data_IF_474365660374
#
_entry.id   IF_474365660374
#
_cell.length_a   1.000
_cell.length_b   1.000
_cell.length_c   1.000
_cell.angle_alpha   90.00
_cell.angle_beta   90.00
_cell.angle_gamma   90.00
#
_symmetry.space_group_name_H-M   'P 1'
#
loop_
_entity.id
_entity.type
_entity.pdbx_description
1 polymer ?
#
# COMPACT_ATOMS: atom_id res chain seq x y z
N UNK A 1 -17.51 -27.19 5.22
CA UNK A 1 -15.79 -27.68 5.55
C UNK A 1 -14.86 -26.60 5.12
N UNK A 2 -14.87 -25.38 5.37
CA UNK A 2 -14.04 -23.81 5.54
C UNK A 2 -12.80 -24.86 5.29
N UNK A 3 -12.21 -25.01 4.55
CA UNK A 3 -10.37 -25.29 4.61
C UNK A 3 -10.03 -23.56 5.42
N UNK A 4 -9.70 -23.77 6.39
CA UNK A 4 -8.63 -22.95 7.23
C UNK A 4 -7.26 -23.05 6.80
N UNK A 5 -7.01 -22.29 6.34
CA UNK A 5 -5.21 -22.05 6.38
C UNK A 5 -4.53 -22.50 7.91
N UNK A 6 -3.72 -23.91 8.30
CA UNK A 6 -3.63 -24.10 9.30
C UNK A 6 -2.52 -23.01 10.29
N UNK A 7 -1.59 -22.70 9.06
CA UNK A 7 -0.36 -22.12 10.14
C UNK A 7 -0.82 -20.22 10.36
N UNK A 8 -1.77 -20.06 10.96
CA UNK A 8 -2.42 -18.63 11.62
C UNK A 8 -2.54 -19.07 13.15
N UNK A 9 -2.52 -20.02 13.56
CA UNK A 9 -2.96 -19.96 14.76
C UNK A 9 -2.29 -19.89 15.85
N UNK A 10 -0.75 -19.95 15.96
CA UNK A 10 -0.44 -19.82 17.07
C UNK A 10 -0.05 -17.72 16.49
N UNK A 11 -1.05 -17.28 17.12
CA UNK A 11 -1.10 -15.91 17.30
C UNK A 11 -0.44 -15.85 18.60
N UNK A 12 0.88 -15.36 18.86
CA UNK A 12 1.52 -14.80 19.77
C UNK A 12 1.06 -13.21 19.61
N UNK A 13 0.49 -12.37 20.54
CA UNK A 13 0.40 -11.10 20.04
C UNK A 13 1.84 -10.69 19.76
N UNK A 14 1.90 -10.17 18.92
CA UNK A 14 2.70 -9.33 18.25
C UNK A 14 2.55 -8.16 18.21
N UNK A 15 3.86 -7.37 18.56
CA UNK A 15 4.20 -5.63 18.72
C UNK A 15 3.45 -4.78 18.14
N UNK A 16 2.29 -4.29 18.06
CA UNK A 16 2.28 -3.17 17.34
C UNK A 16 2.48 -1.48 18.43
N UNK A 17 3.49 -0.98 17.37
CA UNK A 17 4.98 0.06 18.21
C UNK A 17 3.36 1.12 17.63
N UNK A 18 2.89 1.76 19.11
CA UNK A 18 2.43 3.46 18.28
C UNK A 18 3.85 4.41 18.15
N UNK A 19 3.99 4.82 17.15
CA UNK A 19 5.10 5.42 16.57
C UNK A 19 4.82 6.76 16.70
N UNK A 20 3.53 7.08 16.53
CA UNK A 20 2.43 8.89 16.57
C UNK A 20 1.44 8.35 16.98
N UNK A 21 0.52 9.54 17.86
CA UNK A 21 -0.81 9.43 18.10
C UNK A 21 -1.31 11.14 17.51
N UNK A 22 -2.28 10.65 16.59
CA UNK A 22 -2.93 12.20 16.10
C UNK A 22 -4.50 12.05 16.16
N UNK A 23 -5.10 13.42 16.08
CA UNK A 23 -5.98 13.32 16.17
C UNK A 23 -7.04 12.71 15.55
N UNK A 24 -6.93 12.55 14.41
CA UNK A 24 -7.63 11.45 13.54
C UNK A 24 -7.20 9.81 13.10
N UNK A 25 -6.12 9.71 14.14
CA UNK A 25 -5.97 8.36 14.14
C UNK A 25 -4.34 8.29 14.72
N UNK A 26 -3.66 6.57 14.26
CA UNK A 26 -1.79 6.35 14.82
C UNK A 26 -1.46 5.91 13.72
N UNK A 27 -0.09 6.04 13.97
CA UNK A 27 0.73 5.68 13.15
C UNK A 27 1.04 4.57 14.04
N UNK A 28 0.98 3.20 13.14
CA UNK A 28 1.42 1.88 13.77
C UNK A 28 2.35 1.35 13.21
N UNK A 29 3.41 0.94 13.65
CA UNK A 29 4.59 0.30 13.41
C UNK A 29 4.95 -1.19 13.93
N UNK A 30 5.43 -2.45 12.68
CA UNK A 30 5.26 -3.46 13.10
C UNK A 30 6.55 -4.15 12.11
N UNK A 31 6.85 -5.37 12.54
CA UNK A 31 8.23 -6.20 12.03
C UNK A 31 7.93 -6.44 10.55
N UNK A 32 6.22 -6.73 10.64
CA UNK A 32 5.50 -7.88 9.54
C UNK A 32 4.22 -7.45 9.03
N UNK A 33 3.44 -7.51 7.80
CA UNK A 33 2.45 -7.15 7.40
C UNK A 33 1.53 -8.09 7.73
N UNK A 34 2.02 -9.29 8.37
CA UNK A 34 0.93 -10.64 9.09
C UNK A 34 0.58 -9.79 10.46
N UNK A 35 1.18 -9.05 11.09
CA UNK A 35 0.83 -8.57 12.44
C UNK A 35 -0.63 -7.46 12.46
N UNK A 36 -0.26 -7.14 11.13
CA UNK A 36 -1.82 -6.05 10.98
C UNK A 36 -2.90 -7.00 11.25
N UNK A 37 -3.83 -6.98 12.19
CA UNK A 37 -4.80 -7.05 12.44
C UNK A 37 -6.14 -6.45 12.97
N UNK A 38 -7.10 -6.67 13.19
CA UNK A 38 -8.54 -5.55 13.71
C UNK A 38 -8.33 -5.04 14.42
N UNK A 39 -7.51 -4.27 15.49
CA UNK A 39 -6.82 -2.95 16.01
C UNK A 39 -6.63 -2.03 15.08
N UNK A 40 -6.21 -1.92 13.80
CA UNK A 40 -5.58 -0.98 12.78
C UNK A 40 -6.69 -0.53 11.63
N UNK A 41 -7.78 -0.73 12.29
CA UNK A 41 -9.17 -0.66 11.10
C UNK A 41 -9.68 0.75 11.15
N UNK A 42 -9.99 0.92 9.81
CA UNK A 42 -10.16 2.13 9.47
C UNK A 42 -9.63 3.73 9.90
N UNK A 43 -8.84 4.03 11.02
CA UNK A 43 -8.59 5.26 11.39
C UNK A 43 -6.58 5.49 11.39
N UNK A 44 -6.43 4.29 11.40
CA UNK A 44 -4.80 3.54 11.89
C UNK A 44 -3.71 3.52 10.35
N UNK A 45 -2.69 4.57 10.28
CA UNK A 45 -1.82 4.14 9.46
C UNK A 45 -0.87 3.07 9.62
N UNK A 46 -0.59 2.05 9.02
CA UNK A 46 -0.31 0.73 9.41
C UNK A 46 1.14 0.69 8.71
N UNK A 47 2.23 0.57 9.15
CA UNK A 47 3.99 0.80 8.67
C UNK A 47 4.45 -0.78 8.80
N UNK A 48 4.41 -1.81 8.22
CA UNK A 48 4.61 -3.18 8.11
C UNK A 48 6.07 -3.42 7.72
N UNK A 49 7.19 -3.55 8.16
CA UNK A 49 8.47 -3.77 7.64
C UNK A 49 8.07 -4.87 7.03
N UNK A 50 7.80 -5.25 5.88
CA UNK A 50 7.48 -6.32 4.94
C UNK A 50 7.75 -5.84 3.80
N UNK A 51 8.24 -6.87 2.64
CA UNK A 51 7.89 -6.15 1.46
C UNK A 51 6.43 -5.92 1.15
N UNK A 52 5.90 -4.85 0.09
CA UNK A 52 4.41 -4.57 -0.45
C UNK A 52 4.27 -5.62 -1.56
N UNK A 53 4.24 -6.89 -1.42
CA UNK A 53 3.73 -8.23 -2.08
C UNK A 53 2.66 -7.91 -2.14
N UNK A 54 1.97 -8.58 -3.42
CA UNK A 54 0.75 -9.37 -3.31
C UNK A 54 -0.01 -10.07 -2.15
N UNK A 55 0.69 -11.00 -1.65
CA UNK A 55 0.79 -11.89 -0.60
C UNK A 55 0.80 -10.66 0.59
N UNK A 56 1.76 -10.09 1.18
CA UNK A 56 1.34 -9.43 1.87
C UNK A 56 0.13 -8.35 2.45
N UNK A 57 0.23 -7.85 1.04
CA UNK A 57 -1.09 -6.64 0.94
C UNK A 57 -2.52 -7.52 1.11
N UNK A 58 -2.34 -9.02 0.48
CA UNK A 58 -3.79 -9.85 0.89
C UNK A 58 -4.00 -10.01 2.44
N UNK A 59 -3.28 -10.05 3.25
CA UNK A 59 -3.13 -10.32 4.75
C UNK A 59 -3.33 -8.91 5.58
N UNK A 60 -2.86 -7.48 5.08
CA UNK A 60 -3.45 -6.68 5.52
C UNK A 60 -4.74 -5.85 5.27
N UNK A 61 -5.52 -6.75 3.82
CA UNK A 61 -6.17 -5.64 3.38
C UNK A 61 -7.47 -6.17 3.94
N UNK A 62 -8.10 -7.16 4.73
CA UNK A 62 -9.08 -7.10 5.45
C UNK A 62 -9.02 -6.67 6.78
N UNK A 63 -8.30 -6.37 6.53
CA UNK A 63 -8.55 -5.07 8.46
C UNK A 63 -8.63 -3.88 7.84
N UNK A 64 -8.83 -3.29 6.77
CA UNK A 64 -9.34 -1.98 5.98
C UNK A 64 -8.20 -0.70 6.74
N UNK A 65 -7.15 -0.81 7.12
CA UNK A 65 -6.48 0.34 7.46
C UNK A 65 -6.70 1.87 6.58
N UNK A 66 -6.75 2.91 7.55
CA UNK A 66 -6.58 4.40 6.93
C UNK A 66 -5.62 4.23 5.46
N UNK A 67 -4.56 4.04 5.78
CA UNK A 67 -3.35 3.40 4.74
C UNK A 67 -2.26 2.46 4.76
N UNK A 68 -1.62 2.04 3.41
CA UNK A 68 -0.50 1.46 4.36
C UNK A 68 0.99 2.02 3.85
N UNK A 69 1.96 1.78 4.97
CA UNK A 69 3.29 2.41 4.26
C UNK A 69 4.24 1.03 4.54
N UNK A 70 4.60 0.32 3.10
CA UNK A 70 5.85 -1.26 3.88
C UNK A 70 7.04 -0.58 2.93
N UNK A 71 7.78 -1.98 3.19
CA UNK A 71 8.88 -1.80 2.51
C UNK A 71 8.84 -2.55 1.08
N UNK A 72 9.46 -2.10 0.14
CA UNK A 72 9.50 -2.36 -1.42
C UNK A 72 10.40 -3.57 -1.99
N UNK A 73 10.76 -4.38 -0.60
CA UNK A 73 11.79 -4.96 -1.25
C UNK A 73 12.61 -5.27 -2.02
N UNK A 74 13.83 -3.47 -2.44
CA UNK A 74 14.28 -3.26 -3.59
C UNK A 74 13.76 -3.82 -5.07
N UNK A 75 11.96 -3.15 -5.29
CA UNK A 75 10.96 -3.70 -6.24
C UNK A 75 10.60 -4.58 -6.61
N UNK A 76 11.86 -5.73 -6.33
CA UNK A 76 12.04 -7.14 -6.70
C UNK A 76 12.01 -7.29 -8.20
N UNK A 77 12.36 -8.80 -8.87
CA UNK A 77 11.99 -8.94 -10.33
C UNK A 77 10.69 -8.58 -10.71
N UNK A 78 10.26 -7.81 -11.63
CA UNK A 78 9.02 -7.98 -12.01
C UNK A 78 8.10 -7.14 -11.38
N UNK A 79 8.72 -6.32 -10.18
CA UNK A 79 8.05 -5.51 -9.68
C UNK A 79 7.36 -6.39 -8.31
N UNK A 80 7.96 -7.59 -8.16
CA UNK A 80 6.74 -8.23 -7.18
C UNK A 80 6.98 -7.64 -5.71
N UNK A 81 7.97 -7.59 -5.36
CA UNK A 81 8.09 -6.36 -4.46
C UNK A 81 7.23 -5.09 -3.83
N UNK A 82 6.27 -4.78 -4.48
CA UNK A 82 5.77 -3.59 -4.70
C UNK A 82 4.25 -4.06 -5.20
N UNK A 83 4.11 -5.10 -5.85
CA UNK A 83 2.49 -4.92 -6.22
C UNK A 83 1.81 -5.59 -5.72
N UNK A 84 1.73 -5.33 -3.77
CA UNK A 84 0.64 -5.18 -3.51
C UNK A 84 -0.46 -3.71 -3.00
N UNK A 85 0.75 -2.58 -3.86
CA UNK A 85 0.13 -1.44 -4.13
C UNK A 85 -0.91 -1.34 -4.53
N UNK A 86 -0.67 -2.08 -6.21
CA UNK A 86 -2.14 -2.06 -6.99
C UNK A 86 -3.44 -2.91 -6.53
N UNK A 87 -3.11 -3.84 -5.45
CA UNK A 87 -3.65 -4.60 -5.19
C UNK A 87 -4.55 -4.03 -3.97
N UNK A 88 -3.80 -3.25 -2.99
CA UNK A 88 -4.75 -2.15 -2.53
C UNK A 88 -5.49 -1.46 -3.08
N UNK A 89 -4.82 -0.56 -3.70
CA UNK A 89 -5.56 0.26 -4.55
C UNK A 89 -7.02 0.18 -5.48
N UNK A 90 -7.17 -1.33 -5.81
CA UNK A 90 -8.09 -1.46 -6.36
C UNK A 90 -9.11 -2.10 -5.11
N UNK A 91 -8.97 -1.89 -3.93
CA UNK A 91 -9.52 -1.98 -2.93
C UNK A 91 -9.96 -1.05 -1.94
N UNK A 92 -9.41 0.30 -2.56
CA UNK A 92 -9.37 1.36 -2.10
C UNK A 92 -8.71 2.13 -0.88
N UNK A 93 -7.61 0.92 -0.48
CA UNK A 93 -6.37 1.72 0.55
C UNK A 93 -5.48 2.51 -0.08
N UNK A 94 -4.99 3.39 0.12
CA UNK A 94 -4.17 4.26 0.06
C UNK A 94 -2.44 3.24 0.58
N UNK A 95 -1.21 2.79 -0.49
CA UNK A 95 -0.66 2.85 0.08
C UNK A 95 0.45 3.48 -0.45
N UNK A 96 1.80 3.71 -0.05
CA UNK A 96 3.16 3.59 -0.22
C UNK A 96 4.24 2.68 0.49
N UNK A 97 5.32 2.63 -1.03
CA UNK A 97 6.46 1.43 -0.45
C UNK A 97 8.00 2.29 -0.13
N UNK A 98 8.19 1.91 0.69
CA UNK A 98 9.53 2.85 1.37
C UNK A 98 10.97 2.31 0.44
N UNK A 99 11.96 2.80 0.29
CA UNK A 99 13.07 2.21 -0.72
C UNK A 99 13.88 1.53 0.36
N UNK A 100 14.07 0.35 0.01
CA UNK A 100 14.41 -1.16 0.58
C UNK A 100 15.99 -0.52 1.15
N UNK A 101 16.71 0.50 0.47
CA UNK A 101 17.75 0.50 0.55
C UNK A 101 18.02 2.11 1.99
N UNK A 102 16.64 2.30 2.33
CA UNK A 102 16.97 3.31 3.02
C UNK A 102 16.44 2.86 4.67
N UNK A 103 15.82 1.48 4.94
CA UNK A 103 15.57 1.07 6.23
C UNK A 103 15.71 -0.26 5.81
N UNK A 104 16.04 -1.24 7.02
CA UNK A 104 15.98 -2.43 7.31
C UNK A 104 14.53 -3.06 6.99
N UNK A 105 14.51 -4.59 6.31
CA UNK A 105 13.38 -5.04 6.13
C UNK A 105 13.52 -5.95 7.67
N UNK A 106 11.92 -5.82 8.31
CA UNK A 106 11.65 -6.75 8.51
C UNK A 106 12.19 -5.82 10.29
N UNK A 107 11.99 -4.76 10.74
CA UNK A 107 12.47 -3.25 11.69
C UNK A 107 11.22 -2.40 11.57
N UNK A 108 10.20 -2.42 11.72
CA UNK A 108 8.51 -1.58 11.65
C UNK A 108 9.77 -0.17 12.19
N UNK A 109 10.56 0.10 13.28
CA UNK A 109 10.46 1.38 14.01
C UNK A 109 11.43 2.05 12.93
N UNK A 110 12.22 1.25 12.36
CA UNK A 110 13.71 1.78 11.49
C UNK A 110 12.63 1.82 9.84
N UNK A 111 12.09 1.45 9.69
CA UNK A 111 11.07 1.90 8.64
C UNK A 111 10.79 3.15 8.87
N UNK A 112 9.42 3.61 9.98
CA UNK A 112 9.37 4.47 10.46
C UNK A 112 10.41 5.91 10.17
N UNK A 113 11.69 5.64 10.86
CA UNK A 113 12.37 6.64 11.04
C UNK A 113 13.07 6.89 9.99
N UNK A 114 13.53 6.05 9.35
CA UNK A 114 14.88 6.28 8.41
C UNK A 114 14.05 5.97 6.78
N UNK A 115 13.10 5.32 6.78
CA UNK A 115 12.75 5.05 5.36
C UNK A 115 12.37 6.08 4.72
N UNK A 116 12.42 5.83 3.35
CA UNK A 116 11.58 7.53 2.19
C UNK A 116 11.00 6.26 1.11
N UNK A 117 10.14 7.20 0.84
CA UNK A 117 9.25 7.01 0.02
C UNK A 117 9.59 6.61 -1.11
N UNK A 118 9.73 5.19 -2.06
CA UNK A 118 10.30 4.75 -3.24
C UNK A 118 8.99 4.97 -4.28
N UNK A 119 7.66 4.24 -3.56
CA UNK A 119 6.73 4.14 -4.71
C UNK A 119 5.20 4.63 -3.88
N UNK A 120 4.42 4.93 -4.84
CA UNK A 120 3.14 5.50 -4.17
C UNK A 120 1.88 4.81 -5.41
N UNK A 121 0.74 4.49 -4.96
CA UNK A 121 -0.70 4.30 -5.70
C UNK A 121 -1.13 5.75 -5.32
N UNK A 122 -2.19 5.60 -6.85
CA UNK A 122 -2.70 7.00 -6.80
C UNK A 122 -3.65 7.41 -5.86
N UNK A 123 -4.46 5.92 -4.88
CA UNK A 123 -4.67 7.35 -3.53
C UNK A 123 -3.40 7.84 -2.76
N UNK A 124 -2.58 7.47 -2.51
CA UNK A 124 -1.79 7.83 -1.66
C UNK A 124 -1.04 9.36 -2.22
N UNK A 125 -1.39 9.35 -3.76
CA UNK A 125 -0.59 10.33 -4.29
C UNK A 125 -1.64 11.80 -3.92
N UNK A 126 -3.15 10.79 -4.44
CA UNK A 126 -4.05 12.08 -4.11
C UNK A 126 -4.21 12.37 -2.89
N UNK A 127 -3.76 12.13 -1.56
CA UNK A 127 -4.04 12.51 -0.39
C UNK A 127 -2.37 13.58 -0.05
N UNK A 128 -1.35 13.43 -1.19
CA UNK A 128 -0.39 14.25 -1.37
C UNK A 128 1.01 13.62 -0.98
N UNK A 129 1.15 12.30 -0.98
CA UNK A 129 2.08 11.75 -0.54
C UNK A 129 2.99 11.47 -2.45
N UNK A 130 4.26 12.02 -2.15
CA UNK A 130 5.20 11.79 -3.27
C UNK A 130 6.40 10.95 -2.95
N UNK A 131 7.14 10.41 -3.78
CA UNK A 131 8.55 9.86 -4.11
C UNK A 131 9.68 10.63 -3.07
N UNK A 132 10.35 10.60 -2.44
CA UNK A 132 11.20 11.14 -2.25
C UNK A 132 10.95 11.80 -0.71
N UNK A 133 9.56 11.72 -0.23
CA UNK A 133 9.46 12.06 1.33
C UNK A 133 9.55 10.93 2.41
N UNK A 134 9.40 11.26 3.44
CA UNK A 134 10.45 10.47 4.74
C UNK A 134 8.94 9.57 4.83
N UNK A 135 8.98 8.60 5.36
CA UNK A 135 7.76 7.61 5.96
C UNK A 135 7.29 8.00 7.20
N UNK A 136 7.79 9.06 7.32
CA UNK A 136 6.78 9.85 9.08
C UNK A 136 6.36 10.98 7.88
N UNK A 137 6.69 12.12 7.20
CA UNK A 137 5.62 12.78 6.73
C UNK A 137 4.92 12.34 6.12
N UNK A 138 5.18 11.31 4.83
CA UNK A 138 4.16 10.50 4.61
C UNK A 138 2.78 9.55 5.32
N UNK A 139 3.08 9.44 6.27
CA UNK A 139 2.53 8.61 7.11
C UNK A 139 1.44 9.81 8.03
N UNK A 140 2.43 11.22 7.78
CA UNK A 140 1.25 12.18 8.45
C UNK A 140 0.24 12.72 7.79
N UNK A 141 0.91 12.92 6.06
CA UNK A 141 -0.10 13.44 5.47
C UNK A 141 -1.42 12.33 5.16
N UNK A 142 -0.99 11.01 5.09
CA UNK A 142 -1.79 9.77 5.03
C UNK A 142 -3.19 9.82 6.11
N UNK A 143 -2.58 10.38 7.36
CA UNK A 143 -4.04 11.25 8.42
C UNK A 143 -4.72 12.02 8.42
N UNK A 144 -3.89 12.57 8.09
CA UNK A 144 -4.37 14.12 7.66
C UNK A 144 -5.67 14.67 6.79
N UNK A 145 -5.18 14.03 5.04
CA UNK A 145 -5.21 14.32 3.67
C UNK A 145 -6.75 13.10 3.71
N UNK A 146 -7.42 13.74 3.40
CA UNK A 146 -8.66 12.34 2.15
C UNK A 146 -8.68 12.26 0.87
N UNK A 147 -7.63 10.93 0.52
CA UNK A 147 -7.50 11.01 -0.98
C UNK A 147 -9.07 10.84 -2.21
N UNK A 148 -10.22 11.31 -1.60
CA UNK A 148 -11.35 11.70 -2.24
C UNK A 148 -12.13 10.56 -2.64
N UNK A 149 -12.57 10.58 -3.43
CA UNK A 149 -13.35 8.73 -4.27
C UNK A 149 -12.35 7.63 -4.04
N UNK A 150 -12.19 6.53 -3.03
CA UNK A 150 -11.91 5.58 -3.05
C UNK A 150 -12.96 4.67 -2.91
N UNK A 151 -13.60 4.70 -3.82
CA UNK A 151 -14.81 3.46 -4.49
C UNK A 151 -13.77 2.48 -5.46
N UNK A 152 -13.87 1.25 -5.12
CA UNK A 152 -13.12 0.35 -5.93
C UNK A 152 -13.50 0.08 -7.10
N UNK A 153 -12.64 0.46 -8.08
CA UNK A 153 -12.54 0.51 -9.43
C UNK A 153 -13.08 2.64 -9.85
N UNK A 154 -12.48 3.27 -8.86
CA UNK A 154 -12.26 4.69 -9.41
C UNK A 154 -11.78 4.80 -10.61
N UNK A 155 -12.75 5.12 -11.57
CA UNK A 155 -12.72 5.29 -13.19
C UNK A 155 -11.22 6.25 -13.47
N UNK A 156 -10.21 6.09 -12.88
CA UNK A 156 -8.93 7.28 -13.13
C UNK A 156 -7.84 6.16 -14.60
N UNK A 157 -8.10 7.05 -15.82
CA UNK A 157 -7.51 5.92 -16.63
C UNK A 157 -8.08 5.43 -17.63
N UNK A 158 -9.57 5.32 -17.32
CA UNK A 158 -10.44 4.47 -18.44
C UNK A 158 -10.63 5.57 -19.70
N UNK A 159 -9.88 5.82 -20.96
CA UNK A 159 -10.36 5.79 -22.01
C UNK A 159 -11.92 5.43 -22.84
N UNK A 160 -12.60 5.88 -23.16
CA UNK A 160 -13.71 5.77 -24.03
C UNK A 160 -13.68 5.52 -25.48
N UNK A 161 -12.77 4.43 -26.15
CA UNK A 161 -12.32 4.96 -27.28
C UNK A 161 -13.62 5.08 -28.84
N UNK A 162 -14.38 4.06 -28.61
CA UNK A 162 -15.54 3.67 -29.40
C UNK A 162 -16.87 3.41 -28.76
N UNK A 163 -17.60 4.05 -29.05
CA UNK A 163 -19.83 3.39 -29.19
C UNK A 163 -19.62 3.07 -30.17
N UNK A 164 -20.58 1.90 -30.39
CA UNK A 164 -21.18 1.47 -30.95
C UNK A 164 -22.65 1.80 -31.33
N UNK A 165 -23.06 1.64 -32.63
CA UNK A 165 -24.94 1.98 -32.42
C UNK A 165 -25.76 1.39 -31.94
N UNK A 166 -25.24 0.31 -31.33
CA UNK A 166 -26.07 -0.91 -30.14
C UNK A 166 -25.95 -0.20 -28.73
N UNK A 167 -25.19 0.89 -28.27
CA UNK A 167 -25.05 1.84 -27.52
C UNK A 167 -23.89 -0.03 -26.36
N UNK A 168 -22.80 -0.24 -26.94
CA UNK A 168 -21.64 -1.18 -26.46
C UNK A 168 -20.71 -0.16 -26.58
N UNK A 169 -19.65 -0.18 -25.62
CA UNK A 169 -18.82 0.67 -25.58
C UNK A 169 -17.53 -0.16 -25.26
N UNK A 170 -16.60 0.52 -25.91
CA UNK A 170 -15.24 0.14 -25.87
C UNK A 170 -14.33 0.90 -25.21
N UNK A 171 -13.88 0.21 -24.20
CA UNK A 171 -13.31 0.81 -22.70
C UNK A 171 -11.74 0.55 -23.11
N UNK A 172 -10.76 1.10 -23.30
CA UNK A 172 -9.17 1.13 -23.60
C UNK A 172 -8.96 1.74 -21.42
N UNK A 173 -8.48 0.70 -21.29
CA UNK A 173 -7.89 1.38 -19.56
C UNK A 173 -6.37 0.86 -20.42
N UNK A 174 -5.95 2.23 -19.39
CA UNK A 174 -4.23 2.25 -19.78
C UNK A 174 -3.96 1.32 -18.57
N UNK A 175 -4.51 0.48 -17.63
CA UNK A 175 -4.24 -0.15 -17.15
C UNK A 175 -5.14 -1.77 -16.59
N UNK A 176 -4.72 -3.08 -16.77
CA UNK A 176 -5.05 -3.40 -15.58
C UNK A 176 -3.90 -4.08 -14.58
N UNK A 177 -2.70 -4.10 -15.20
CA UNK A 177 -1.54 -4.03 -14.67
C UNK A 177 -0.02 -3.18 -15.35
N UNK A 178 0.18 -2.61 -16.14
CA UNK A 178 1.41 -2.06 -16.68
C UNK A 178 2.16 -0.78 -16.16
N UNK A 179 3.41 -1.28 -15.52
CA UNK A 179 4.52 -0.64 -16.12
C UNK A 179 5.67 -1.59 -15.29
N UNK A 180 5.87 -2.67 -15.28
CA UNK A 180 6.89 -3.45 -14.97
C UNK A 180 7.82 -2.90 -16.05
N UNK A 181 8.93 -2.18 -15.51
CA UNK A 181 10.36 -1.75 -16.19
C UNK A 181 10.15 -0.70 -16.94
N UNK A 182 10.24 0.30 -15.79
CA UNK A 182 11.40 1.58 -16.53
C UNK A 182 12.34 1.60 -15.20
N UNK A 183 13.25 0.40 -15.69
CA UNK A 183 14.77 0.63 -15.84
C UNK A 183 15.27 1.81 -16.44
N UNK A 184 15.92 2.37 -16.09
CA UNK A 184 16.55 3.78 -16.88
C UNK A 184 17.93 2.65 -18.23
N UNK A 185 17.60 2.77 -19.09
CA UNK A 185 18.66 2.54 -19.97
C UNK A 185 19.51 3.74 -20.08
N UNK A 186 20.50 3.50 -19.09
CA UNK A 186 21.71 4.24 -19.24
C UNK A 186 22.05 4.07 -20.75
N UNK A 187 22.28 5.17 -21.59
CA UNK A 187 23.43 4.82 -22.69
C UNK A 187 24.88 5.68 -22.03
#
# INVERSE_FOLDING_TARGET
MSEEAPLLNDEADHPHDIVLEHLKGRVVAMDSARYVDSRNEGRDVVVPSSYLGVLPARLIAPHRPRAVIAHDGCIGKDGAGIAGLWYLEALGIPAAAADGMTAELGNGIDLYETGMISRVNILAERAGVSEGMSVKEAALVLLENDPGDVTAGTKIRRESVVTSETGREIIVTDSIVLHCQRTPTMY
#
